data_IF_473322361250
#
_entry.id   IF_473322361250
#
_cell.length_a   1.000
_cell.length_b   1.000
_cell.length_c   1.000
_cell.angle_alpha   90.00
_cell.angle_beta   90.00
_cell.angle_gamma   90.00
#
_symmetry.space_group_name_H-M   'P 1'
#
loop_
_entity.id
_entity.type
_entity.pdbx_description
1 polymer ?
#
# COMPACT_ATOMS: atom_id res chain seq x y z
N UNK A 1 44.26 33.81 -46.17
CA UNK A 1 42.62 32.95 -46.41
C UNK A 1 42.93 32.13 -45.52
N UNK A 2 41.88 32.57 -44.22
CA UNK A 2 41.63 32.20 -42.62
C UNK A 2 40.16 31.88 -43.35
N UNK A 3 39.70 30.35 -43.12
CA UNK A 3 38.44 29.50 -42.73
C UNK A 3 37.98 29.97 -41.60
N UNK A 4 37.27 30.67 -41.25
CA UNK A 4 36.56 30.91 -39.90
C UNK A 4 35.28 30.12 -39.90
N UNK A 5 35.30 28.71 -38.29
CA UNK A 5 34.29 27.75 -38.39
C UNK A 5 33.56 28.04 -37.59
N UNK A 6 32.37 28.33 -38.32
CA UNK A 6 31.38 28.92 -37.74
C UNK A 6 30.03 27.62 -36.57
N UNK A 7 30.63 27.71 -35.19
CA UNK A 7 29.74 26.61 -34.65
C UNK A 7 28.12 27.54 -34.18
N UNK A 8 26.94 26.99 -34.62
CA UNK A 8 25.67 27.34 -34.59
C UNK A 8 25.76 27.58 -32.72
N UNK A 9 25.57 28.57 -32.40
CA UNK A 9 25.26 28.74 -30.86
C UNK A 9 23.98 27.96 -30.92
N UNK A 10 23.41 26.86 -29.87
CA UNK A 10 22.19 26.71 -29.68
C UNK A 10 21.75 27.29 -27.97
N UNK A 11 21.14 28.63 -28.21
CA UNK A 11 20.29 29.03 -27.44
C UNK A 11 18.70 29.06 -27.64
N UNK A 12 18.02 28.24 -27.36
CA UNK A 12 16.74 28.58 -27.29
C UNK A 12 16.67 28.13 -25.77
N UNK A 13 15.94 29.32 -24.89
CA UNK A 13 15.82 29.06 -23.72
C UNK A 13 14.73 28.51 -23.90
N UNK A 14 14.44 27.34 -23.36
CA UNK A 14 13.55 27.34 -22.38
C UNK A 14 12.61 28.20 -21.67
N UNK A 15 11.43 28.26 -22.12
CA UNK A 15 11.17 29.37 -21.15
C UNK A 15 10.75 28.83 -19.92
N UNK A 16 10.25 29.62 -18.39
CA UNK A 16 10.12 28.78 -17.53
C UNK A 16 8.45 28.58 -17.34
N UNK A 17 7.24 28.83 -18.18
CA UNK A 17 6.38 28.82 -18.89
C UNK A 17 6.59 27.30 -19.11
N UNK A 18 7.28 26.39 -20.24
CA UNK A 18 7.98 25.39 -20.56
C UNK A 18 7.94 24.38 -19.50
N UNK A 19 8.80 24.62 -19.14
CA UNK A 19 9.59 23.87 -18.02
C UNK A 19 8.99 23.97 -16.74
N UNK A 20 7.71 24.28 -16.74
CA UNK A 20 6.35 24.45 -15.50
C UNK A 20 5.04 23.93 -15.93
N UNK A 21 4.94 23.88 -17.57
CA UNK A 21 3.68 23.21 -17.96
C UNK A 21 3.23 22.13 -17.50
N UNK A 22 1.85 22.67 -16.74
CA UNK A 22 0.98 21.35 -16.53
C UNK A 22 0.39 20.63 -17.68
N UNK A 23 0.39 19.76 -18.16
CA UNK A 23 0.35 18.67 -19.06
C UNK A 23 -1.04 18.94 -19.34
N UNK A 24 -2.11 18.80 -20.83
CA UNK A 24 -2.96 18.96 -20.90
C UNK A 24 -4.26 17.82 -20.83
N UNK A 25 -3.65 16.61 -19.86
CA UNK A 25 -4.47 15.38 -19.39
C UNK A 25 -5.06 15.38 -18.42
N UNK A 26 -4.52 16.10 -17.33
CA UNK A 26 -4.99 16.30 -15.93
C UNK A 26 -5.64 17.39 -15.34
N UNK A 27 -7.39 17.43 -15.11
CA UNK A 27 -7.45 18.58 -14.30
C UNK A 27 -7.37 18.83 -12.66
N UNK A 28 -7.25 17.97 -12.42
CA UNK A 28 -7.28 17.43 -11.06
C UNK A 28 -6.16 16.17 -10.19
N UNK A 29 -5.52 16.11 -10.49
CA UNK A 29 -4.41 15.06 -9.81
C UNK A 29 -4.65 14.28 -8.52
N UNK A 30 -5.26 15.15 -7.44
CA UNK A 30 -5.14 15.36 -6.19
C UNK A 30 -6.66 14.08 -5.96
N UNK A 31 -7.18 14.34 -7.10
CA UNK A 31 -8.23 12.88 -7.01
C UNK A 31 -7.62 11.56 -6.90
N UNK A 32 -6.67 10.94 -7.75
CA UNK A 32 -5.77 10.08 -8.26
C UNK A 32 -4.79 9.70 -7.22
N UNK A 33 -4.95 10.27 -6.31
CA UNK A 33 -3.91 9.93 -4.78
C UNK A 33 -4.50 9.10 -4.34
N UNK A 34 -4.04 8.37 -3.54
CA UNK A 34 -4.42 7.16 -3.21
C UNK A 34 -4.50 7.58 -1.77
N UNK A 35 -3.96 8.63 -0.93
CA UNK A 35 -4.13 9.28 0.28
C UNK A 35 -5.24 9.79 0.25
N UNK A 36 -5.96 10.51 -0.77
CA UNK A 36 -7.24 10.97 -0.80
C UNK A 36 -8.42 10.62 -0.65
N UNK A 37 -8.44 11.11 0.35
CA UNK A 37 -10.23 10.92 1.31
C UNK A 37 -10.99 11.71 0.49
N UNK A 38 -12.20 10.69 -0.65
CA UNK A 38 -13.07 11.22 -1.11
C UNK A 38 -14.16 11.88 -0.19
N UNK A 39 -15.12 12.71 -0.70
CA UNK A 39 -16.59 12.99 -0.47
C UNK A 39 -17.64 11.50 -0.02
N UNK A 40 -18.60 11.30 0.54
CA UNK A 40 -19.56 10.32 0.86
C UNK A 40 -19.76 10.01 -0.72
N UNK A 41 -20.24 11.20 -1.72
CA UNK A 41 -21.03 10.57 -3.41
C UNK A 41 -20.22 10.05 -3.75
N UNK A 42 -18.69 10.09 -3.65
CA UNK A 42 -17.58 9.16 -4.28
C UNK A 42 -17.00 7.64 -3.87
N UNK A 43 -17.93 7.54 -2.64
CA UNK A 43 -17.74 6.33 -1.64
C UNK A 43 -18.62 5.18 -2.44
N UNK A 44 -18.22 4.34 -3.21
CA UNK A 44 -18.88 3.07 -3.95
C UNK A 44 -19.44 1.66 -3.26
N UNK A 45 -20.06 1.08 -3.14
CA UNK A 45 -20.19 -0.08 -2.73
C UNK A 45 -19.86 -0.37 -1.18
N UNK A 46 -19.98 0.65 -0.58
CA UNK A 46 -19.74 0.30 0.65
C UNK A 46 -20.87 0.90 1.64
N UNK A 47 -22.16 0.82 1.54
CA UNK A 47 -23.35 1.18 1.87
C UNK A 47 -23.21 0.65 3.44
N UNK A 48 -23.16 -0.49 3.16
CA UNK A 48 -23.57 -1.55 4.52
C UNK A 48 -22.19 -1.59 5.29
N UNK A 49 -21.20 -1.24 5.22
CA UNK A 49 -20.13 -1.30 5.75
C UNK A 49 -20.14 0.15 6.56
N UNK A 50 -20.31 1.33 5.78
CA UNK A 50 -21.24 2.53 6.67
C UNK A 50 -21.64 2.67 7.26
N UNK A 51 -23.07 1.93 7.23
CA UNK A 51 -23.84 1.58 8.10
C UNK A 51 -23.36 0.85 9.40
N UNK A 52 -22.54 0.16 9.61
CA UNK A 52 -22.17 -0.74 10.71
C UNK A 52 -20.90 -0.38 11.23
N UNK A 53 -19.95 0.30 10.49
CA UNK A 53 -19.06 1.52 11.45
C UNK A 53 -19.84 2.63 11.88
N UNK A 54 -20.94 3.44 11.25
CA UNK A 54 -21.93 4.32 11.91
C UNK A 54 -22.91 3.94 13.02
N UNK A 55 -23.00 2.67 13.29
CA UNK A 55 -23.52 2.23 14.06
C UNK A 55 -23.12 1.77 15.69
N UNK A 56 -21.37 1.71 15.01
CA UNK A 56 -20.77 1.42 15.86
C UNK A 56 -20.39 2.48 16.86
N UNK A 57 -19.98 3.65 16.18
CA UNK A 57 -19.73 5.11 16.51
C UNK A 57 -21.30 5.83 17.01
N UNK A 58 -22.38 5.27 16.63
CA UNK A 58 -23.53 6.02 17.19
C UNK A 58 -23.82 6.67 17.93
N UNK A 59 -23.53 5.69 19.71
CA UNK A 59 -23.48 6.25 21.20
C UNK A 59 -22.53 7.55 20.88
N UNK A 60 -21.59 7.22 20.42
CA UNK A 60 -20.22 8.69 20.55
C UNK A 60 -20.98 10.17 20.26
N UNK A 61 -21.67 9.70 19.19
CA UNK A 61 -22.16 11.26 18.82
C UNK A 61 -22.95 11.91 19.68
N UNK A 62 -24.30 11.18 20.54
CA UNK A 62 -24.82 12.14 21.90
C UNK A 62 -23.80 11.53 22.93
N UNK A 63 -22.35 11.72 23.17
CA UNK A 63 -21.58 11.71 24.24
C UNK A 63 -21.99 10.16 24.98
N UNK A 64 -21.74 9.06 24.80
CA UNK A 64 -21.97 7.98 25.28
C UNK A 64 -20.49 7.10 24.55
N UNK A 65 -20.32 6.04 24.97
CA UNK A 65 -19.44 4.56 24.89
C UNK A 65 -19.70 4.23 23.31
N UNK A 66 -18.61 4.45 22.18
CA UNK A 66 -18.19 4.11 21.28
C UNK A 66 -18.36 2.67 21.43
N UNK A 67 -19.10 1.54 20.63
CA UNK A 67 -18.70 0.15 20.77
C UNK A 67 -16.98 -0.08 19.66
N UNK A 68 -16.42 -0.97 20.36
CA UNK A 68 -14.88 -1.53 19.32
C UNK A 68 -15.54 -1.99 18.08
N UNK A 69 -14.33 -1.98 17.09
CA UNK A 69 -14.88 -2.66 16.24
C UNK A 69 -13.60 -3.36 15.63
N UNK A 70 -13.40 -4.55 14.97
CA UNK A 70 -12.20 -4.98 14.39
C UNK A 70 -13.05 -4.74 12.74
N UNK A 71 -12.24 -4.57 11.93
CA UNK A 71 -12.40 -4.71 10.50
C UNK A 71 -11.23 -5.88 9.58
N UNK A 72 -11.78 -6.60 9.20
CA UNK A 72 -10.45 -7.79 8.08
C UNK A 72 -11.25 -7.11 6.67
N UNK A 73 -10.05 -7.19 5.87
CA UNK A 73 -10.33 -7.09 4.53
C UNK A 73 -9.20 -7.28 3.88
N UNK A 74 -8.75 -7.35 2.76
CA UNK A 74 -7.34 -7.22 1.80
C UNK A 74 -7.18 -5.77 1.79
N UNK A 75 -6.16 -5.62 1.04
CA UNK A 75 -5.41 -4.53 1.33
C UNK A 75 -6.59 -3.26 -0.13
N UNK A 76 -6.64 -2.58 -0.46
CA UNK A 76 -7.71 -1.60 -1.10
C UNK A 76 -9.06 -2.21 -1.15
N UNK A 77 -9.50 -2.20 -0.04
CA UNK A 77 -10.78 -2.56 -0.12
C UNK A 77 -11.93 -1.61 0.51
N UNK A 78 -11.24 -0.55 0.74
CA UNK A 78 -11.54 0.69 1.47
C UNK A 78 -11.56 0.75 3.05
N UNK A 79 -10.94 -0.34 3.88
CA UNK A 79 -11.67 0.07 5.52
C UNK A 79 -11.12 0.91 6.01
N UNK A 80 -9.92 1.27 5.78
CA UNK A 80 -9.15 2.94 6.34
C UNK A 80 -9.78 3.97 5.46
N UNK A 81 -10.46 4.06 4.47
CA UNK A 81 -11.39 4.82 3.35
C UNK A 81 -12.92 5.35 4.60
N UNK A 82 -13.01 4.14 4.99
CA UNK A 82 -14.69 3.92 5.33
C UNK A 82 -14.58 4.26 6.92
N UNK A 83 -13.35 3.70 7.67
CA UNK A 83 -13.54 3.99 9.38
C UNK A 83 -12.99 6.07 8.92
N UNK A 84 -11.88 6.16 8.66
CA UNK A 84 -12.14 7.62 8.61
C UNK A 84 -12.93 9.07 8.01
N UNK A 85 -13.27 8.35 6.81
CA UNK A 85 -14.66 9.07 6.94
C UNK A 85 -15.86 9.05 7.70
N UNK A 86 -16.28 8.23 8.17
CA UNK A 86 -17.56 8.24 8.81
C UNK A 86 -16.73 8.47 10.65
N UNK A 87 -15.74 8.62 11.11
CA UNK A 87 -15.13 9.41 12.16
C UNK A 87 -15.37 11.24 11.44
N UNK A 88 -15.17 11.17 11.00
CA UNK A 88 -14.91 12.69 10.37
C UNK A 88 -16.51 12.75 10.65
N UNK A 89 -17.80 12.28 9.83
CA UNK A 89 -18.92 12.31 10.07
C UNK A 89 -19.62 12.31 11.25
N UNK A 90 -18.80 11.52 12.50
CA UNK A 90 -19.19 11.05 13.74
C UNK A 90 -18.82 12.65 14.41
N UNK A 91 -17.94 12.89 13.71
CA UNK A 91 -17.31 14.63 14.83
C UNK A 91 -18.54 15.78 14.41
N UNK A 92 -17.75 15.80 13.42
CA UNK A 92 -19.08 16.48 12.70
C UNK A 92 -20.74 16.47 13.38
N UNK A 93 -21.23 15.62 13.00
CA UNK A 93 -22.63 15.29 14.05
C UNK A 93 -22.37 15.97 15.36
N UNK A 94 -21.66 15.00 16.16
CA UNK A 94 -21.51 15.59 17.71
C UNK A 94 -21.30 16.99 18.23
N UNK A 95 -20.32 17.81 17.00
CA UNK A 95 -20.62 19.17 17.51
C UNK A 95 -21.77 19.40 17.43
N UNK A 96 -22.83 19.24 16.62
CA UNK A 96 -24.33 19.76 17.11
C UNK A 96 -24.82 19.53 17.87
N UNK A 97 -24.35 18.76 18.78
CA UNK A 97 -24.99 18.35 20.50
C UNK A 97 -24.20 18.72 21.02
N UNK A 98 -22.93 19.77 20.82
CA UNK A 98 -22.37 19.88 21.86
C UNK A 98 -21.26 18.82 22.35
N UNK A 99 -21.35 17.62 22.13
CA UNK A 99 -20.17 17.01 22.21
C UNK A 99 -18.91 16.95 21.73
N UNK A 100 -17.75 16.91 22.74
CA UNK A 100 -16.73 16.71 22.04
C UNK A 100 -15.85 15.73 22.06
N UNK A 101 -16.17 15.45 20.40
CA UNK A 101 -15.55 14.00 19.71
C UNK A 101 -14.38 14.27 19.43
N UNK A 102 -13.15 13.71 19.03
CA UNK A 102 -12.07 13.60 18.82
C UNK A 102 -11.92 12.42 18.27
N UNK A 103 -10.90 12.16 17.18
CA UNK A 103 -10.65 10.95 16.92
C UNK A 103 -9.18 11.16 16.04
N UNK A 104 -8.38 9.82 16.54
CA UNK A 104 -6.88 9.74 15.22
C UNK A 104 -6.84 8.73 14.75
N UNK A 105 -5.89 8.86 13.97
CA UNK A 105 -5.64 7.75 13.04
C UNK A 105 -4.21 7.63 13.26
N UNK A 106 -3.88 6.19 13.05
CA UNK A 106 -2.55 6.03 13.63
C UNK A 106 -2.25 4.60 12.26
N UNK A 107 -1.09 4.59 11.17
CA UNK A 107 -0.34 3.68 10.53
C UNK A 107 0.14 2.70 11.63
N UNK A 108 -0.04 1.39 12.10
CA UNK A 108 0.87 0.69 12.75
C UNK A 108 1.67 -0.33 11.76
N UNK A 109 2.20 0.08 10.34
CA UNK A 109 2.81 -0.24 9.54
C UNK A 109 4.19 0.86 9.84
N UNK A 110 3.81 1.87 9.98
CA UNK A 110 5.34 2.90 10.40
C UNK A 110 5.39 2.98 11.81
N UNK A 111 4.21 2.60 12.75
CA UNK A 111 4.36 2.77 14.08
C UNK A 111 3.98 1.31 14.76
N UNK A 112 5.43 0.27 14.60
CA UNK A 112 5.21 -1.09 14.84
C UNK A 112 4.94 -1.54 16.36
N UNK A 113 5.44 -0.67 17.19
CA UNK A 113 5.64 -0.32 18.44
C UNK A 113 4.65 0.04 19.62
N UNK A 114 4.24 -0.36 20.68
CA UNK A 114 3.06 0.39 21.59
C UNK A 114 4.08 2.00 22.02
N UNK A 115 5.20 2.11 21.97
CA UNK A 115 5.83 3.05 22.57
C UNK A 115 5.59 4.72 20.99
N UNK A 116 5.59 3.66 19.58
CA UNK A 116 5.82 4.68 18.53
C UNK A 116 4.51 4.68 18.73
N UNK A 117 3.45 3.84 18.77
CA UNK A 117 1.30 3.96 18.47
C UNK A 117 1.42 4.87 20.03
N UNK A 118 1.61 5.21 21.07
CA UNK A 118 1.38 5.87 22.47
C UNK A 118 1.93 7.58 21.66
N UNK A 119 3.24 7.73 21.25
CA UNK A 119 3.99 8.77 20.81
C UNK A 119 3.24 9.28 19.63
N UNK A 120 2.52 8.55 18.53
CA UNK A 120 1.58 9.15 17.45
C UNK A 120 0.89 9.55 17.98
N UNK A 121 -0.09 8.59 19.02
CA UNK A 121 -1.33 9.29 19.61
C UNK A 121 -1.47 10.87 20.23
N UNK A 122 -0.43 10.61 21.12
CA UNK A 122 -0.15 12.00 21.52
C UNK A 122 -0.14 13.25 20.60
N UNK A 123 1.33 13.03 19.90
CA UNK A 123 1.72 13.95 18.99
C UNK A 123 0.33 14.60 18.10
N UNK A 124 -0.86 13.42 17.63
CA UNK A 124 -1.75 14.58 16.93
C UNK A 124 -2.72 14.87 17.98
N UNK A 125 -2.71 14.16 18.74
CA UNK A 125 -3.89 15.12 19.62
C UNK A 125 -3.56 16.04 20.46
N UNK A 126 -2.04 16.35 20.83
CA UNK A 126 -1.27 17.87 21.06
C UNK A 126 -1.36 18.82 20.58
N UNK A 127 -1.16 18.24 18.48
CA UNK A 127 -1.27 19.23 17.94
C UNK A 127 -2.96 20.05 17.50
N UNK A 128 -3.48 19.65 17.69
CA UNK A 128 -4.92 19.80 17.70
C UNK A 128 -5.80 20.42 18.84
N UNK A 129 -5.14 19.77 19.95
CA UNK A 129 -5.71 20.15 20.89
C UNK A 129 -4.77 21.61 22.15
N UNK A 130 -3.70 20.88 22.23
CA UNK A 130 -2.61 21.52 22.79
C UNK A 130 -1.48 21.38 22.11
N UNK A 131 -1.35 23.08 21.18
CA UNK A 131 0.02 22.76 20.05
C UNK A 131 1.40 23.56 21.11
N UNK A 132 1.06 24.14 22.37
CA UNK A 132 1.86 25.03 22.84
C UNK A 132 2.41 24.06 23.79
N UNK A 133 1.88 22.67 24.26
CA UNK A 133 1.83 21.45 25.16
C UNK A 133 3.29 20.92 24.51
N UNK A 134 4.67 20.97 25.26
CA UNK A 134 6.16 20.53 25.50
C UNK A 134 5.80 18.86 25.08
N UNK A 135 5.64 18.05 24.37
CA UNK A 135 6.14 16.45 24.51
C UNK A 135 7.20 16.00 23.89
N UNK A 136 7.75 15.43 24.77
CA UNK A 136 9.41 14.93 24.65
C UNK A 136 8.85 13.57 22.82
N UNK A 137 9.95 13.98 21.82
CA UNK A 137 9.44 13.43 20.77
C UNK A 137 10.18 12.35 20.88
N UNK A 138 11.54 11.95 21.62
CA UNK A 138 12.20 10.79 22.28
C UNK A 138 12.39 10.80 23.54
N UNK A 139 13.10 9.39 24.02
CA UNK A 139 13.31 9.43 25.13
C UNK A 139 12.66 9.01 26.76
N UNK A 140 11.48 8.49 26.29
CA UNK A 140 10.38 8.77 27.13
C UNK A 140 9.73 7.01 26.39
N UNK A 141 9.19 6.52 27.79
CA UNK A 141 8.39 5.08 27.29
C UNK A 141 7.04 5.47 27.26
N UNK A 142 6.14 4.18 26.46
CA UNK A 142 4.72 4.33 26.39
C UNK A 142 4.04 4.83 27.29
N UNK A 143 4.37 4.18 28.80
CA UNK A 143 3.64 5.10 30.01
C UNK A 143 3.60 6.13 30.01
N UNK A 144 4.22 7.20 29.67
CA UNK A 144 5.01 8.43 30.00
C UNK A 144 4.15 9.02 28.44
N UNK A 145 4.42 8.46 27.52
CA UNK A 145 3.08 8.97 26.55
C UNK A 145 1.81 8.79 26.74
N UNK A 146 0.91 7.94 27.38
CA UNK A 146 0.10 7.64 27.84
C UNK A 146 -0.55 9.14 29.03
N UNK A 147 0.28 9.05 29.80
CA UNK A 147 -0.17 10.33 30.71
C UNK A 147 -0.52 11.40 30.39
N UNK A 148 0.77 11.60 28.96
CA UNK A 148 0.42 13.12 28.25
C UNK A 148 -1.06 12.78 27.59
N UNK A 149 -1.09 11.57 26.68
CA UNK A 149 -2.69 11.45 26.02
C UNK A 149 -3.75 11.65 26.92
N UNK A 150 -3.63 11.18 28.30
CA UNK A 150 -4.88 11.06 28.91
C UNK A 150 -5.18 12.67 29.74
N UNK A 151 -4.22 13.24 30.12
CA UNK A 151 -4.15 14.85 30.20
C UNK A 151 -4.95 15.89 29.14
N UNK A 152 -4.50 15.64 27.65
CA UNK A 152 -4.85 16.06 26.60
C UNK A 152 -6.36 15.88 26.70
N UNK A 153 -7.03 14.83 27.00
CA UNK A 153 -8.29 13.83 26.75
C UNK A 153 -8.94 14.67 28.01
N UNK A 154 -8.51 15.97 29.02
CA UNK A 154 -9.57 15.79 30.10
C UNK A 154 -10.60 16.65 29.97
N UNK A 155 -10.87 17.56 28.33
CA UNK A 155 -11.83 18.43 28.15
C UNK A 155 -12.50 17.46 27.08
N UNK A 156 -12.24 16.20 26.83
CA UNK A 156 -12.86 15.52 25.95
C UNK A 156 -13.78 14.61 26.08
N UNK A 157 -14.76 14.34 25.62
CA UNK A 157 -16.07 13.50 26.10
C UNK A 157 -15.89 11.94 25.38
N UNK A 158 -15.59 12.03 24.13
CA UNK A 158 -15.32 10.62 23.43
C UNK A 158 -14.02 10.81 22.21
N UNK A 159 -13.37 9.71 22.72
CA UNK A 159 -12.04 9.63 21.97
C UNK A 159 -12.36 8.31 21.09
N UNK A 160 -11.88 8.72 19.67
CA UNK A 160 -12.03 6.94 18.93
C UNK A 160 -10.17 7.19 18.27
N UNK A 161 -9.79 6.18 18.25
CA UNK A 161 -8.99 5.56 17.51
C UNK A 161 -8.95 4.94 16.68
N UNK A 162 -8.38 4.86 15.27
CA UNK A 162 -7.97 4.75 14.16
C UNK A 162 -6.89 3.65 14.08
N UNK A 163 -7.26 2.41 14.27
CA UNK A 163 -5.53 1.56 14.40
C UNK A 163 -5.49 0.63 12.87
N UNK A 164 -4.88 0.98 11.91
CA UNK A 164 -4.58 0.14 11.00
C UNK A 164 -3.36 -0.33 10.78
N UNK A 165 -3.78 -1.51 9.97
CA UNK A 165 -2.24 -2.51 9.70
C UNK A 165 -2.01 -3.42 11.22
N UNK A 166 -2.70 -3.45 12.57
CA UNK A 166 -2.51 -3.91 13.47
C UNK A 166 -2.03 -5.17 13.62
N UNK A 167 -1.89 -6.09 12.69
CA UNK A 167 -0.63 -7.38 12.34
C UNK A 167 0.51 -7.24 11.62
N UNK A 168 0.50 -5.74 11.89
CA UNK A 168 1.97 -4.88 12.21
C UNK A 168 2.89 -4.89 13.55
N UNK A 169 1.94 -4.87 14.35
CA UNK A 169 1.90 -4.75 15.50
C UNK A 169 3.14 -5.88 16.36
N UNK A 170 4.32 -5.17 17.28
CA UNK A 170 4.56 -6.45 17.94
C UNK A 170 4.06 -7.09 18.92
N UNK A 171 3.27 -6.90 19.71
CA UNK A 171 1.82 -6.64 20.57
C UNK A 171 0.77 -6.67 20.71
N UNK A 172 -0.19 -6.66 21.42
CA UNK A 172 -1.67 -6.40 21.77
C UNK A 172 -1.55 -5.48 23.07
N UNK A 173 -0.24 -4.98 23.44
CA UNK A 173 -0.54 -4.00 24.70
C UNK A 173 -0.99 -2.50 24.27
N UNK A 174 -1.12 -2.33 23.13
CA UNK A 174 -2.01 -0.51 22.71
C UNK A 174 -3.43 -1.40 22.58
N UNK A 175 -3.72 -2.13 22.07
CA UNK A 175 -5.42 -2.35 22.05
C UNK A 175 -5.48 -2.88 23.63
N UNK A 176 -4.80 -3.47 24.73
CA UNK A 176 -5.60 -3.46 26.17
C UNK A 176 -5.19 -2.05 26.58
N UNK A 177 -4.13 -1.59 26.23
CA UNK A 177 -4.52 0.07 26.91
C UNK A 177 -5.69 1.07 26.31
N UNK A 178 -5.64 1.18 25.38
CA UNK A 178 -6.79 1.89 24.89
C UNK A 178 -8.27 1.56 24.97
N UNK A 179 -9.12 -0.02 24.96
CA UNK A 179 -9.86 -0.62 25.41
C UNK A 179 -10.26 -0.31 26.88
N UNK A 180 -9.35 -0.32 27.92
CA UNK A 180 -9.88 -0.33 29.41
C UNK A 180 -8.99 0.62 29.88
N UNK A 181 -8.90 2.19 29.19
CA UNK A 181 -8.75 3.18 29.67
C UNK A 181 -9.69 4.14 30.39
N UNK A 182 -11.17 4.22 30.34
CA UNK A 182 -11.98 4.52 30.92
C UNK A 182 -12.48 3.43 32.12
N UNK A 183 -12.58 2.11 31.96
CA UNK A 183 -12.59 0.79 32.95
C UNK A 183 -11.37 1.24 34.54
N UNK A 184 -10.29 1.68 33.71
CA UNK A 184 -9.01 2.02 34.20
C UNK A 184 -8.84 2.73 35.79
N UNK A 185 -10.12 4.30 34.98
CA UNK A 185 -9.78 5.14 35.45
C UNK A 185 -8.65 6.21 34.81
N UNK A 186 -8.13 5.95 33.67
CA UNK A 186 -6.83 6.97 33.20
C UNK A 186 -7.70 7.78 32.59
N UNK A 187 -8.90 7.84 32.29
CA UNK A 187 -10.00 9.22 31.59
C UNK A 187 -10.97 8.90 31.81
N UNK A 188 -11.69 10.59 31.70
CA UNK A 188 -12.92 10.20 32.07
C UNK A 188 -13.60 10.59 30.49
N UNK A 189 -12.82 10.91 29.46
CA UNK A 189 -13.35 10.26 28.09
C UNK A 189 -13.78 8.74 27.80
N UNK A 190 -14.92 8.39 27.12
CA UNK A 190 -15.22 7.36 26.39
C UNK A 190 -14.21 7.12 25.09
N UNK A 191 -13.70 6.03 24.87
CA UNK A 191 -12.57 5.54 24.38
C UNK A 191 -13.07 4.21 23.60
N UNK A 192 -12.99 4.89 22.03
CA UNK A 192 -13.34 3.84 21.10
C UNK A 192 -12.29 3.76 20.31
N UNK A 193 -12.21 1.86 19.96
CA UNK A 193 -11.08 1.26 19.04
C UNK A 193 -11.95 1.27 17.90
N UNK A 194 -11.50 1.34 16.72
CA UNK A 194 -11.53 0.66 15.56
C UNK A 194 -10.10 -0.14 15.10
N UNK A 195 -10.00 -1.08 14.58
CA UNK A 195 -8.85 -2.05 15.04
C UNK A 195 -9.21 -2.67 13.23
N UNK A 196 -7.81 -2.28 12.41
CA UNK A 196 -7.92 -2.45 10.85
C UNK A 196 -6.95 -3.47 10.76
N UNK A 197 -7.28 -5.06 10.28
CA UNK A 197 -6.09 -6.10 9.82
C UNK A 197 -6.15 -6.38 8.29
N UNK A 198 -5.04 -6.18 7.48
CA UNK A 198 -5.04 -7.15 6.27
C UNK A 198 -5.57 -8.59 6.33
N UNK A 199 -5.38 -9.54 7.65
CA UNK A 199 -5.22 -11.12 7.94
C UNK A 199 -6.27 -11.23 8.50
N UNK A 200 -7.09 -12.00 8.10
CA UNK A 200 -8.17 -12.52 8.76
C UNK A 200 -7.85 -13.66 10.07
N UNK A 201 -6.90 -14.30 9.42
CA UNK A 201 -6.02 -14.68 10.93
C UNK A 201 -5.66 -14.37 11.93
N UNK A 202 -5.26 -13.02 11.90
CA UNK A 202 -4.70 -12.35 12.83
C UNK A 202 -5.79 -12.23 14.10
N UNK A 203 -7.30 -12.33 14.49
CA UNK A 203 -8.28 -12.59 15.46
C UNK A 203 -7.42 -13.91 16.06
N UNK A 204 -6.99 -15.03 15.41
CA UNK A 204 -6.58 -16.20 16.16
C UNK A 204 -5.20 -15.78 16.94
N UNK A 205 -4.67 -14.48 16.74
CA UNK A 205 -3.17 -14.78 17.20
C UNK A 205 -3.40 -13.59 18.67
N UNK A 206 -4.33 -12.70 18.30
CA UNK A 206 -5.09 -11.63 19.48
C UNK A 206 -5.39 -12.27 20.86
N UNK A 207 -4.63 -12.12 22.16
CA UNK A 207 -4.78 -12.57 23.28
C UNK A 207 -6.39 -12.74 23.80
N UNK A 208 -6.66 -13.49 24.72
CA UNK A 208 -8.21 -14.05 24.88
C UNK A 208 -8.60 -12.33 25.88
N UNK A 209 -8.19 -12.21 26.70
CA UNK A 209 -8.21 -10.61 27.16
C UNK A 209 -8.39 -9.57 26.33
N UNK A 210 -7.60 -9.16 25.39
CA UNK A 210 -8.18 -8.17 23.92
C UNK A 210 -9.01 -8.66 23.04
N UNK A 211 -9.06 -10.01 22.93
CA UNK A 211 -10.21 -10.25 22.39
C UNK A 211 -11.85 -10.09 22.56
N UNK A 212 -11.83 -10.25 24.07
CA UNK A 212 -13.09 -10.35 24.95
C UNK A 212 -13.11 -8.39 24.93
N UNK A 213 -12.26 -7.50 25.31
CA UNK A 213 -12.45 -6.40 25.16
C UNK A 213 -12.82 -5.26 23.78
N UNK A 214 -12.42 -6.08 22.84
CA UNK A 214 -12.49 -5.63 21.59
C UNK A 214 -13.76 -6.27 20.63
N UNK A 215 -14.24 -7.52 21.33
CA UNK A 215 -15.65 -7.98 20.58
C UNK A 215 -16.54 -7.30 20.64
N UNK A 216 -16.87 -6.24 20.50
CA UNK A 216 -17.79 -5.69 20.33
C UNK A 216 -19.06 -6.09 18.94
N UNK A 217 -17.90 -5.46 17.55
CA UNK A 217 -18.22 -6.44 16.56
C UNK A 217 -17.15 -6.55 15.50
N UNK A 218 -17.21 -7.56 14.89
CA UNK A 218 -16.69 -7.68 13.42
C UNK A 218 -17.33 -6.80 12.53
N UNK A 219 -16.41 -6.79 11.33
CA UNK A 219 -16.60 -6.63 9.78
C UNK A 219 -16.28 -6.87 8.80
N UNK A 220 -16.35 -7.54 7.86
CA UNK A 220 -15.30 -8.03 6.63
C UNK A 220 -15.24 -7.14 5.77
N UNK A 221 -14.52 -6.54 5.11
CA UNK A 221 -14.49 -5.86 3.91
C UNK A 221 -14.15 -6.74 2.51
N UNK A 222 -15.46 -6.92 1.78
CA UNK A 222 -15.07 -7.87 0.51
C UNK A 222 -13.97 -7.10 -0.71
N UNK A 223 -13.19 -7.61 -1.49
CA UNK A 223 -12.93 -6.92 -2.75
C UNK A 223 -14.11 -6.77 -3.75
N UNK A 224 -13.55 -5.63 -4.12
CA UNK A 224 -14.26 -5.07 -5.37
C UNK A 224 -14.76 -5.99 -6.31
N UNK A 225 -16.07 -5.44 -6.80
CA UNK A 225 -15.93 -6.60 -8.47
C UNK A 225 -15.60 -5.23 -9.66
N UNK A 226 -15.72 -6.10 -10.68
CA UNK A 226 -15.41 -4.98 -11.75
C UNK A 226 -16.33 -3.78 -12.05
N UNK A 227 -17.69 -3.79 -11.73
CA UNK A 227 -18.51 -3.00 -11.70
C UNK A 227 -18.25 -1.59 -10.68
N UNK A 228 -18.22 -2.18 -9.34
CA UNK A 228 -17.78 -1.28 -8.36
C UNK A 228 -16.38 -0.44 -8.75
N UNK A 229 -15.75 -1.21 -8.99
CA UNK A 229 -13.82 -0.88 -9.51
C UNK A 229 -14.39 0.78 -10.54
N UNK A 230 -15.16 0.30 -11.70
CA UNK A 230 -15.76 1.15 -12.59
C UNK A 230 -16.33 2.30 -12.36
N UNK A 231 -17.49 2.42 -11.63
CA UNK A 231 -18.07 3.37 -10.92
C UNK A 231 -16.87 3.95 -10.07
N UNK A 232 -15.84 3.93 -8.71
CA UNK A 232 -15.16 4.21 -8.59
C UNK A 232 -13.93 5.33 -9.35
N UNK A 233 -13.88 4.61 -10.53
CA UNK A 233 -13.12 5.34 -11.44
C UNK A 233 -13.99 6.22 -12.11
N UNK A 234 -14.97 5.78 -12.13
CA UNK A 234 -16.21 6.69 -13.41
C UNK A 234 -16.51 8.29 -12.18
N UNK A 235 -16.19 7.80 -11.11
CA UNK A 235 -16.63 8.78 -9.77
C UNK A 235 -15.11 10.11 -9.91
N UNK A 236 -13.99 9.76 -10.60
CA UNK A 236 -12.79 10.80 -10.67
C UNK A 236 -12.80 10.75 -11.76
N UNK A 237 -13.35 10.41 -12.94
CA UNK A 237 -13.07 11.16 -14.34
C UNK A 237 -13.06 12.33 -14.28
N UNK A 238 -13.23 13.27 -13.60
CA UNK A 238 -12.48 14.67 -13.53
C UNK A 238 -11.44 14.98 -12.98
N UNK A 239 -10.59 14.28 -12.44
CA UNK A 239 -9.36 14.23 -12.52
C UNK A 239 -8.73 14.79 -13.88
N UNK A 240 -9.15 14.32 -15.26
CA UNK A 240 -9.05 14.86 -16.45
C UNK A 240 -9.80 15.55 -16.74
N UNK A 241 -9.02 16.13 -18.03
CA UNK A 241 -9.88 17.41 -18.99
C UNK A 241 -10.92 16.59 -19.81
N UNK A 242 -11.65 17.33 -19.78
CA UNK A 242 -13.05 17.09 -20.59
C UNK A 242 -12.57 16.17 -22.04
N UNK A 243 -12.84 15.30 -22.56
CA UNK A 243 -12.71 14.96 -23.62
C UNK A 243 -11.53 13.66 -23.50
N UNK A 244 -10.51 13.94 -22.73
CA UNK A 244 -8.85 13.27 -22.83
C UNK A 244 -9.04 11.36 -22.80
N UNK A 245 -10.02 11.25 -21.72
CA UNK A 245 -10.43 9.63 -21.25
C UNK A 245 -11.47 8.97 -22.37
N UNK A 246 -10.23 8.46 -23.62
CA UNK A 246 -11.22 7.37 -24.19
C UNK A 246 -12.79 6.08 -23.44
N UNK A 247 -13.87 6.22 -24.05
CA UNK A 247 -14.45 5.20 -23.05
C UNK A 247 -14.03 3.90 -22.86
N UNK A 248 -13.44 3.16 -23.70
CA UNK A 248 -12.60 2.26 -23.23
C UNK A 248 -11.55 2.11 -21.97
N UNK A 249 -11.05 2.84 -21.47
CA UNK A 249 -10.09 3.25 -20.33
C UNK A 249 -10.38 2.38 -19.31
N UNK A 250 -11.74 3.35 -18.43
CA UNK A 250 -11.88 3.01 -17.56
C UNK A 250 -12.45 1.75 -17.72
N UNK A 251 -13.39 1.01 -18.22
CA UNK A 251 -13.60 -0.55 -18.30
C UNK A 251 -12.40 -1.54 -18.11
N UNK A 252 -11.62 -1.02 -19.04
CA UNK A 252 -10.52 -1.91 -18.64
C UNK A 252 -9.66 -1.74 -18.02
N UNK A 253 -9.19 -0.56 -16.86
CA UNK A 253 -8.49 -0.59 -15.88
C UNK A 253 -9.41 -1.32 -14.83
N UNK A 254 -10.61 -0.96 -14.64
CA UNK A 254 -11.65 -2.03 -13.56
C UNK A 254 -11.52 -3.34 -13.56
N UNK A 255 -11.47 -3.80 -15.17
CA UNK A 255 -11.76 -5.02 -15.38
C UNK A 255 -9.86 -5.78 -14.45
N UNK A 256 -9.00 -5.00 -15.40
CA UNK A 256 -7.63 -5.50 -15.27
C UNK A 256 -7.55 -5.62 -13.31
N UNK A 257 -8.11 -4.50 -12.48
CA UNK A 257 -7.75 -4.85 -10.89
C UNK A 257 -8.90 -5.62 -10.59
N UNK A 258 -9.77 -5.57 -10.83
CA UNK A 258 -10.82 -6.83 -10.46
C UNK A 258 -9.96 -8.22 -10.74
N UNK A 259 -9.44 -8.79 -11.93
CA UNK A 259 -8.57 -9.64 -11.95
C UNK A 259 -7.56 -10.00 -10.91
N UNK A 260 -6.72 -8.76 -10.21
CA UNK A 260 -5.75 -9.04 -9.07
C UNK A 260 -6.34 -8.75 -8.32
N UNK A 261 -7.44 -9.21 -7.54
CA UNK A 261 -7.91 -9.19 -6.32
C UNK A 261 -8.82 -8.10 -5.77
N UNK A 262 -9.46 -7.36 -6.88
CA UNK A 262 -10.23 -6.52 -6.41
C UNK A 262 -10.22 -4.89 -5.99
N UNK A 263 -8.75 -4.28 -5.88
CA UNK A 263 -7.87 -3.00 -5.14
C UNK A 263 -8.33 -2.08 -6.00
N UNK A 264 -9.01 -1.22 -5.15
CA UNK A 264 -9.25 0.27 -5.92
C UNK A 264 -8.40 0.45 -5.23
N UNK A 265 -7.08 1.09 -4.87
CA UNK A 265 -6.04 1.61 -4.81
C UNK A 265 -5.24 0.89 -6.08
N UNK A 266 -5.02 -0.41 -6.76
CA UNK A 266 -4.29 -0.70 -7.76
C UNK A 266 -5.45 0.18 -8.72
N UNK A 267 -6.50 -0.02 -8.87
CA UNK A 267 -7.38 0.65 -9.95
C UNK A 267 -7.08 2.18 -9.94
N UNK A 268 -7.33 2.88 -9.23
CA UNK A 268 -6.50 4.30 -9.30
C UNK A 268 -4.74 4.72 -9.93
N UNK A 269 -4.55 3.64 -9.20
CA UNK A 269 -2.27 3.74 -9.65
C UNK A 269 -2.58 3.70 -11.25
N UNK A 270 -3.28 2.43 -10.97
CA UNK A 270 -3.39 2.22 -13.20
C UNK A 270 -3.50 3.50 -14.07
N UNK A 271 -4.85 4.01 -13.47
CA UNK A 271 -5.43 5.13 -14.16
C UNK A 271 -5.12 6.77 -13.77
N UNK A 272 -3.92 6.72 -13.10
CA UNK A 272 -3.13 7.61 -12.69
C UNK A 272 -2.04 7.71 -13.89
N UNK A 273 -1.28 6.49 -13.70
CA UNK A 273 0.12 6.24 -14.33
C UNK A 273 -0.58 6.05 -16.29
N UNK A 274 -1.36 5.77 -16.27
CA UNK A 274 -2.09 5.62 -17.77
C UNK A 274 -2.11 7.25 -18.22
N UNK A 275 -2.34 8.23 -17.78
CA UNK A 275 -2.97 9.74 -17.73
C UNK A 275 -1.25 9.88 -18.09
N UNK A 276 -0.21 9.55 -16.83
CA UNK A 276 0.65 10.24 -16.85
C UNK A 276 1.88 9.95 -18.18
N UNK A 277 1.55 8.52 -18.43
CA UNK A 277 2.01 8.12 -20.28
C UNK A 277 1.71 8.89 -21.17
N UNK A 278 0.70 9.42 -21.50
CA UNK A 278 -0.02 9.79 -22.00
C UNK A 278 0.55 11.48 -22.24
N UNK A 279 0.73 12.04 -20.77
CA UNK A 279 1.93 13.79 -20.63
C UNK A 279 3.05 13.18 -21.42
N UNK A 280 3.68 12.52 -20.73
CA UNK A 280 4.99 11.94 -21.30
C UNK A 280 5.38 11.55 -22.44
N UNK A 281 4.54 11.82 -23.10
CA UNK A 281 4.28 11.16 -25.09
C UNK A 281 3.90 12.57 -25.26
N UNK A 282 3.31 13.28 -24.83
CA UNK A 282 3.33 14.29 -25.10
C UNK A 282 1.55 13.71 -25.95
N UNK A 283 0.97 13.06 -25.38
CA UNK A 283 0.04 12.75 -26.47
C UNK A 283 -1.46 13.60 -25.83
N UNK A 284 -2.59 13.74 -26.67
CA UNK A 284 -3.42 14.76 -26.10
C UNK A 284 -5.15 13.34 -25.78
N UNK A 285 -5.14 12.35 -25.56
CA UNK A 285 -5.96 11.46 -24.94
C UNK A 285 -5.14 10.12 -24.27
N UNK A 286 -5.89 10.03 -23.45
CA UNK A 286 -5.68 8.52 -22.53
C UNK A 286 -6.05 7.56 -23.52
N UNK A 287 -5.43 6.47 -23.81
CA UNK A 287 -6.28 5.07 -24.82
C UNK A 287 -6.21 4.05 -23.86
N UNK A 288 -6.81 2.84 -23.82
CA UNK A 288 -6.58 1.61 -23.86
C UNK A 288 -4.98 0.70 -23.63
N UNK A 289 -4.19 1.54 -24.55
CA UNK A 289 -2.88 1.37 -24.90
C UNK A 289 -1.71 2.03 -23.71
N UNK A 290 -2.29 3.06 -23.69
CA UNK A 290 -1.90 3.66 -21.93
C UNK A 290 -1.92 2.54 -20.84
N UNK A 291 -3.42 2.40 -20.85
CA UNK A 291 -3.45 1.01 -19.79
C UNK A 291 -2.31 -0.05 -19.61
N UNK A 292 -2.30 -0.61 -20.65
CA UNK A 292 -1.47 -2.08 -20.55
C UNK A 292 0.05 -1.00 -20.05
N UNK A 293 0.56 -0.29 -20.90
CA UNK A 293 1.69 0.04 -20.13
C UNK A 293 1.70 0.92 -19.22
N UNK A 294 0.85 1.18 -18.52
CA UNK A 294 0.49 1.46 -17.20
C UNK A 294 0.54 0.44 -16.00
N UNK A 295 -0.22 -0.59 -16.54
CA UNK A 295 -0.18 -1.82 -15.91
C UNK A 295 1.60 -2.43 -15.90
N UNK A 296 1.93 -2.59 -16.93
CA UNK A 296 3.14 -3.56 -17.06
C UNK A 296 4.29 -2.09 -16.47
N UNK A 297 4.54 -1.18 -16.41
CA UNK A 297 5.51 -0.33 -15.64
C UNK A 297 5.09 -0.18 -14.10
N UNK A 298 3.94 -0.25 -13.80
CA UNK A 298 3.25 -0.59 -12.51
C UNK A 298 3.97 -2.16 -11.62
N UNK A 299 3.98 -3.02 -12.44
CA UNK A 299 4.57 -4.43 -12.04
C UNK A 299 5.68 -4.52 -12.19
N UNK A 300 6.77 -3.92 -13.32
CA UNK A 300 7.73 -3.49 -13.29
C UNK A 300 8.72 -2.76 -11.62
N UNK A 301 8.08 -1.94 -11.11
CA UNK A 301 8.60 -1.11 -10.43
C UNK A 301 8.23 -1.75 -9.05
N UNK A 302 6.97 -2.56 -8.76
CA UNK A 302 6.72 -3.58 -7.66
C UNK A 302 7.52 -4.33 -8.12
N UNK A 303 7.99 -4.74 -8.71
CA UNK A 303 9.69 -5.73 -8.90
C UNK A 303 10.89 -5.45 -8.73
N UNK A 304 11.09 -3.93 -8.98
CA UNK A 304 12.44 -3.51 -8.55
C UNK A 304 12.25 -3.26 -7.43
N UNK A 305 10.95 -2.56 -6.56
CA UNK A 305 11.10 -2.50 -5.19
C UNK A 305 11.65 -4.12 -4.31
N UNK A 306 11.00 -4.59 -5.03
CA UNK A 306 10.85 -6.55 -4.26
C UNK A 306 12.21 -7.02 -4.07
N UNK A 307 13.28 -5.99 -5.14
CA UNK A 307 14.55 -7.02 -5.41
C UNK A 307 15.41 -5.95 -5.09
N UNK A 308 15.23 -4.77 -4.82
CA UNK A 308 15.92 -3.23 -4.40
C UNK A 308 17.34 -3.79 -3.25
N UNK A 309 17.04 -4.35 -1.86
CA UNK A 309 17.97 -5.53 -1.31
C UNK A 309 18.53 -5.95 -1.99
N UNK A 310 18.07 -6.98 -3.09
CA UNK A 310 18.75 -8.11 -3.23
C UNK A 310 20.20 -7.95 -3.59
N UNK A 311 21.12 -8.65 -3.36
CA UNK A 311 22.76 -8.73 -3.74
C UNK A 311 22.63 -8.71 -5.51
N UNK A 312 23.90 -8.72 -6.07
CA UNK A 312 23.78 -8.84 -7.36
C UNK A 312 23.70 -9.94 -7.96
N UNK A 313 24.15 -10.78 -7.19
CA UNK A 313 24.20 -12.24 -7.61
C UNK A 313 22.09 -12.75 -7.33
N UNK A 314 22.04 -12.57 -6.44
CA UNK A 314 20.17 -12.65 -6.67
C UNK A 314 19.86 -12.41 -8.00
N UNK A 315 20.05 -10.94 -8.69
CA UNK A 315 19.66 -10.45 -9.66
C UNK A 315 20.06 -11.04 -10.66
N UNK A 316 21.28 -11.61 -10.81
CA UNK A 316 21.61 -12.39 -11.90
C UNK A 316 21.10 -13.70 -12.01
N UNK A 317 20.95 -14.34 -10.67
CA UNK A 317 20.05 -15.76 -10.92
C UNK A 317 18.41 -15.66 -11.69
N UNK A 318 17.88 -14.42 -11.01
CA UNK A 318 16.57 -14.14 -11.33
C UNK A 318 16.31 -13.79 -13.04
N UNK A 319 17.68 -13.23 -13.70
CA UNK A 319 17.68 -12.54 -14.96
C UNK A 319 17.72 -13.62 -15.57
N UNK A 320 18.75 -14.85 -14.93
CA UNK A 320 18.80 -16.03 -15.55
C UNK A 320 17.81 -16.95 -15.39
N UNK A 321 17.26 -17.11 -14.83
CA UNK A 321 15.63 -17.97 -14.79
C UNK A 321 14.89 -17.61 -15.90
N UNK A 322 14.73 -15.55 -15.76
CA UNK A 322 13.82 -15.31 -16.83
C UNK A 322 14.06 -15.57 -18.02
N UNK A 323 15.16 -15.52 -18.51
CA UNK A 323 15.43 -15.71 -19.51
C UNK A 323 15.63 -16.97 -20.19
N UNK A 324 15.44 -18.03 -19.32
CA UNK A 324 15.31 -20.09 -19.50
C UNK A 324 14.30 -19.62 -19.90
N UNK A 325 13.21 -18.88 -19.12
CA UNK A 325 11.60 -19.07 -19.38
C UNK A 325 10.87 -18.60 -20.46
N UNK A 326 12.00 -17.74 -21.25
CA UNK A 326 11.52 -16.80 -22.18
C UNK A 326 11.98 -17.58 -23.62
N UNK A 327 12.90 -17.65 -23.28
CA UNK A 327 13.64 -18.86 -24.69
C UNK A 327 13.36 -20.28 -24.81
N UNK A 328 12.40 -20.84 -24.00
CA UNK A 328 11.87 -22.14 -23.51
C UNK A 328 10.43 -22.25 -23.97
N UNK A 329 10.28 -22.99 -24.13
CA UNK A 329 8.57 -23.79 -23.92
C UNK A 329 8.36 -24.55 -22.48
N UNK A 330 9.14 -24.87 -21.92
CA UNK A 330 9.20 -25.02 -20.75
C UNK A 330 9.51 -24.28 -19.60
N UNK A 331 8.65 -24.32 -18.82
CA UNK A 331 8.45 -23.27 -17.44
C UNK A 331 9.13 -23.61 -16.10
N UNK A 332 9.65 -25.10 -15.66
CA UNK A 332 10.46 -25.55 -15.20
C UNK A 332 11.80 -25.68 -15.34
N UNK A 333 13.09 -25.48 -14.56
CA UNK A 333 14.26 -25.57 -14.68
C UNK A 333 15.08 -25.86 -13.74
N UNK A 334 16.13 -27.25 -13.69
CA UNK A 334 16.83 -27.31 -12.56
C UNK A 334 17.98 -26.36 -12.24
N UNK A 335 18.51 -26.81 -11.40
CA UNK A 335 19.46 -25.43 -10.34
C UNK A 335 20.77 -25.59 -11.36
N UNK A 336 20.87 -26.96 -11.79
CA UNK A 336 21.99 -27.11 -12.78
C UNK A 336 21.84 -26.08 -14.37
N UNK A 337 20.74 -25.92 -14.59
CA UNK A 337 20.64 -25.11 -16.31
C UNK A 337 20.99 -23.44 -15.77
N UNK A 338 19.85 -23.30 -14.31
CA UNK A 338 20.06 -21.88 -13.97
C UNK A 338 21.36 -21.56 -13.67
N UNK A 339 22.02 -22.21 -12.92
CA UNK A 339 23.50 -22.16 -12.48
C UNK A 339 24.32 -21.89 -14.11
N UNK A 340 24.45 -22.86 -14.84
CA UNK A 340 24.84 -22.33 -16.02
C UNK A 340 24.71 -21.13 -16.94
N UNK A 341 23.98 -20.63 -16.94
CA UNK A 341 23.23 -19.22 -17.56
C UNK A 341 23.59 -18.19 -16.54
N UNK A 342 23.55 -18.31 -15.15
CA UNK A 342 23.54 -17.71 -14.43
C UNK A 342 25.71 -17.01 -14.20
N UNK A 343 26.40 -18.27 -14.19
CA UNK A 343 27.46 -18.14 -14.71
C UNK A 343 28.34 -16.85 -15.61
N UNK A 344 27.65 -17.57 -17.16
CA UNK A 344 27.71 -16.48 -17.82
C UNK A 344 27.61 -14.87 -17.58
N UNK A 345 26.66 -14.94 -17.27
CA UNK A 345 26.01 -13.61 -16.80
C UNK A 345 26.57 -12.52 -15.76
N UNK A 346 27.06 -13.36 -14.74
CA UNK A 346 28.03 -13.25 -13.44
C UNK A 346 29.29 -12.72 -13.85
N UNK A 347 29.94 -13.13 -15.22
CA UNK A 347 31.17 -13.17 -16.06
C UNK A 347 31.49 -11.98 -16.49
N UNK A 348 30.18 -12.00 -17.27
CA UNK A 348 29.79 -10.50 -18.23
C UNK A 348 30.12 -9.37 -17.61
N UNK A 349 29.54 -9.51 -16.37
CA UNK A 349 29.28 -8.03 -15.22
C UNK A 349 30.68 -8.06 -14.21
N UNK A 350 31.43 -8.80 -14.74
CA UNK A 350 32.84 -8.95 -14.01
C UNK A 350 32.99 -9.17 -12.36
N UNK A 351 31.94 -10.11 -11.92
CA UNK A 351 31.85 -10.58 -10.78
C UNK A 351 32.25 -12.31 -10.91
N UNK A 352 32.94 -12.91 -9.86
CA UNK A 352 33.19 -13.98 -9.76
C UNK A 352 31.83 -14.98 -9.69
N UNK A 353 31.70 -15.93 -10.32
CA UNK A 353 30.58 -17.20 -9.92
C UNK A 353 30.60 -17.45 -8.67
N UNK A 354 29.58 -17.62 -8.21
CA UNK A 354 29.12 -18.51 -6.84
C UNK A 354 28.99 -19.74 -7.09
N UNK A 355 29.26 -20.91 -6.35
CA UNK A 355 29.35 -22.39 -6.16
C UNK A 355 27.44 -22.90 -6.83
N UNK A 356 27.55 -23.53 -7.05
CA UNK A 356 25.76 -24.36 -7.37
C UNK A 356 25.36 -24.53 -5.75
N UNK A 357 25.56 -24.94 -4.93
CA UNK A 357 25.00 -24.71 -3.23
C UNK A 357 24.19 -23.67 -3.36
N UNK A 358 25.49 -22.83 -3.66
CA UNK A 358 25.12 -21.32 -3.04
C UNK A 358 23.87 -20.63 -3.85
N UNK A 359 24.33 -20.90 -5.36
CA UNK A 359 22.85 -20.79 -5.86
C UNK A 359 21.21 -20.98 -5.39
N UNK A 360 21.52 -22.47 -5.33
CA UNK A 360 20.67 -22.87 -4.56
C UNK A 360 20.12 -22.74 -3.42
N UNK A 361 20.62 -22.52 -2.64
CA UNK A 361 20.26 -21.50 -1.25
C UNK A 361 19.24 -20.01 -1.55
N UNK A 362 20.21 -19.60 -2.41
CA UNK A 362 19.55 -18.21 -3.09
C UNK A 362 18.19 -18.25 -3.51
N UNK A 363 18.10 -19.39 -4.51
CA UNK A 363 16.69 -19.77 -5.39
C UNK A 363 16.06 -20.46 -3.93
N UNK A 364 15.94 -20.61 -3.36
CA UNK A 364 15.34 -21.19 -2.01
C UNK A 364 14.61 -20.14 -1.09
N UNK A 365 15.71 -18.99 -0.92
CA UNK A 365 15.26 -17.94 -0.26
C UNK A 365 14.25 -16.76 -1.36
N UNK A 366 14.55 -17.12 -2.60
CA UNK A 366 13.52 -16.63 -3.38
C UNK A 366 12.59 -17.04 -3.54
N UNK A 367 12.49 -18.62 -3.29
CA UNK A 367 10.97 -19.69 -2.85
C UNK A 367 10.07 -18.72 -1.95
N UNK A 368 11.37 -18.55 -1.01
CA UNK A 368 10.25 -17.93 0.55
C UNK A 368 9.51 -16.65 0.38
N UNK A 369 10.09 -15.79 -0.47
CA UNK A 369 9.74 -14.45 -0.95
C UNK A 369 8.56 -14.40 -1.64
N UNK A 370 8.45 -15.65 -2.70
CA UNK A 370 7.27 -15.92 -3.58
C UNK A 370 7.58 -15.11 -4.94
N UNK A 371 9.27 -15.01 -5.16
CA UNK A 371 9.66 -14.78 -6.89
C UNK A 371 9.60 -16.11 -7.33
N UNK A 372 10.26 -16.71 -7.15
CA UNK A 372 10.48 -18.35 -7.68
C UNK A 372 8.99 -19.46 -6.96
N UNK A 373 9.17 -20.67 -7.68
CA UNK A 373 8.60 -21.77 -6.94
C UNK A 373 9.66 -23.02 -6.65
N UNK A 374 9.91 -23.61 -6.04
CA UNK A 374 10.58 -24.61 -5.98
C UNK A 374 10.04 -26.08 -5.78
N UNK A 375 10.05 -26.90 -6.89
CA UNK A 375 9.26 -28.55 -6.84
C UNK A 375 10.62 -29.71 -7.08
N UNK A 376 10.06 -30.29 -5.99
CA UNK A 376 10.70 -31.83 -5.39
C UNK A 376 10.33 -32.61 -6.95
N UNK A 377 11.09 -32.86 -8.19
CA UNK A 377 10.95 -34.11 -9.14
C UNK A 377 11.54 -35.07 -8.37
N UNK A 378 10.17 -36.20 -8.47
CA UNK A 378 10.17 -37.36 -7.98
C UNK A 378 10.86 -38.71 -8.45
N UNK A 379 12.37 -38.95 -8.34
CA UNK A 379 13.10 -39.56 -9.16
C UNK A 379 13.02 -41.31 -9.20
N UNK A 380 12.43 -40.93 -10.73
CA UNK A 380 12.53 -42.94 -10.57
C UNK A 380 14.15 -43.56 -10.30
N UNK A 381 13.73 -44.27 -10.66
CA UNK A 381 14.67 -45.73 -9.72
C UNK A 381 16.39 -45.77 -10.28
N UNK A 382 16.50 -44.48 -11.67
CA UNK A 382 17.55 -44.50 -12.07
C UNK A 382 18.10 -42.73 -12.54
N UNK A 383 17.27 -42.16 -11.74
CA UNK A 383 17.69 -40.14 -11.69
C UNK A 383 17.01 -39.99 -10.50
N UNK A 384 18.65 -39.56 -9.70
CA UNK A 384 17.99 -38.79 -8.31
C UNK A 384 17.13 -37.87 -8.67
N UNK A 385 16.67 -37.79 -7.37
CA UNK A 385 15.63 -36.55 -6.57
C UNK A 385 15.90 -34.94 -7.22
N UNK A 386 15.96 -34.30 -7.87
CA UNK A 386 16.61 -32.73 -8.06
C UNK A 386 15.39 -32.32 -8.08
N UNK A 387 15.77 -30.57 -7.43
CA UNK A 387 15.15 -29.54 -7.60
C UNK A 387 14.80 -28.63 -8.74
N UNK A 388 13.63 -28.10 -9.45
CA UNK A 388 13.19 -27.69 -10.51
C UNK A 388 12.75 -26.16 -9.85
N UNK A 389 12.87 -24.76 -10.63
CA UNK A 389 12.51 -23.78 -10.08
C UNK A 389 11.74 -23.41 -11.08
N UNK A 390 10.61 -22.73 -10.89
CA UNK A 390 9.75 -21.76 -11.44
C UNK A 390 9.45 -20.54 -11.43
N UNK A 391 9.88 -19.21 -12.40
CA UNK A 391 9.48 -17.89 -12.20
C UNK A 391 7.72 -17.50 -11.91
N UNK A 392 7.87 -16.88 -10.73
CA UNK A 392 6.40 -16.77 -10.29
C UNK A 392 5.27 -15.40 -10.77
N UNK A 393 6.75 -14.66 -11.77
CA UNK A 393 6.16 -13.58 -12.33
C UNK A 393 6.37 -13.67 -13.82
N UNK A 394 5.88 -12.46 -14.22
CA UNK A 394 6.59 -12.59 -15.77
C UNK A 394 7.54 -12.34 -16.02
N UNK A 395 8.44 -12.61 -17.20
CA UNK A 395 9.86 -12.82 -17.29
C UNK A 395 10.08 -11.35 -18.04
N UNK A 396 9.04 -10.86 -18.62
CA UNK A 396 9.60 -9.59 -19.69
C UNK A 396 9.65 -8.39 -18.06
N UNK A 397 8.89 -8.49 -16.91
CA UNK A 397 8.50 -7.77 -16.56
C UNK A 397 9.87 -7.75 -15.39
N UNK A 398 10.26 -9.01 -14.87
CA UNK A 398 11.84 -9.32 -14.04
C UNK A 398 12.83 -8.98 -14.88
N UNK A 399 12.92 -9.43 -16.45
CA UNK A 399 14.62 -8.65 -17.26
C UNK A 399 14.03 -6.95 -17.19
N UNK A 400 12.79 -6.34 -17.39
CA UNK A 400 12.78 -5.18 -17.52
C UNK A 400 13.42 -4.38 -16.32
N UNK A 401 12.66 -4.75 -15.31
CA UNK A 401 13.19 -4.50 -13.96
C UNK A 401 14.35 -4.35 -13.20
N UNK A 402 14.73 -5.69 -13.79
CA UNK A 402 16.35 -5.90 -13.77
C UNK A 402 17.57 -5.05 -14.26
N UNK A 403 17.03 -4.54 -15.68
CA UNK A 403 17.78 -3.36 -16.53
C UNK A 403 17.71 -1.84 -16.52
N UNK A 404 16.31 -1.99 -15.92
CA UNK A 404 16.75 -0.19 -15.58
C UNK A 404 17.54 -0.20 -14.43
N UNK A 405 17.28 -0.62 -13.54
CA UNK A 405 18.62 -0.64 -12.52
C UNK A 405 19.78 -0.49 -12.09
N UNK A 406 20.21 -0.58 -13.82
CA UNK A 406 21.54 -0.47 -13.77
C UNK A 406 21.70 1.22 -14.23
N UNK A 407 20.87 1.70 -14.33
CA UNK A 407 21.05 3.51 -14.83
C UNK A 407 21.01 4.49 -13.68
N UNK A 408 20.53 4.03 -12.58
CA UNK A 408 20.57 4.73 -11.16
C UNK A 408 21.74 4.40 -10.07
N UNK A 409 22.98 3.35 -10.95
CA UNK A 409 23.74 3.70 -9.65
C UNK A 409 25.03 3.91 -11.07
#
# INVERSE_FOLDING_TARGET
MTLGSAYPTMSEGYSDADLFSTGDIFARRELLRVGHVPDRDRIVGRDSEMRQVGAALGPATDGGPPRNLIIFGKTGTGKSLVSRHICRRARKHSQKSGINLRHVYVDCSDADTETRVARELVLQVRDELAPSMDVPVQGIGASEYYRYLWTLLDDVDVFVVILDEIDKLADDDVLMQLSRAEESGKTDAYVGVISISNKIEYREQLNERVNSSLQDRELTFHPYDAPQLEEILENRRDAFLDGVLHDDVIPKTAALAAREHGDARKAVDILFEAGSLAEERDDTEVTSQHVDDAQQRTEVKRFQDLVSGSTPHVKYILRALALLTLNSDDQQFSTSEIHRLYERLAENEGSDPLSHDRVYRLLKEQSFLGITESYHTGGGASKGAFLQHRLMKDPEIVIEALDTGKQDD
#
